data_IF_235679309801
#
_entry.id   IF_235679309801
#
_cell.length_a   1.000
_cell.length_b   1.000
_cell.length_c   1.000
_cell.angle_alpha   90.00
_cell.angle_beta   90.00
_cell.angle_gamma   90.00
#
_symmetry.space_group_name_H-M   'P 1'
#
loop_
_entity.id
_entity.type
_entity.pdbx_description
1 polymer ?
#
# COMPACT_ATOMS: atom_id res chain seq x y z
N UNK A 1 -19.31 10.79 -9.40
CA UNK A 1 -19.54 9.35 -8.61
C UNK A 1 -20.88 8.86 -9.14
N UNK A 2 -22.09 10.02 -8.44
CA UNK A 2 -23.38 10.16 -8.60
C UNK A 2 -24.08 9.62 -10.25
N UNK A 3 -23.55 10.25 -11.26
CA UNK A 3 -24.01 10.28 -12.49
C UNK A 3 -23.23 8.64 -12.87
N UNK A 4 -22.51 7.98 -12.25
CA UNK A 4 -21.77 6.54 -12.76
C UNK A 4 -22.84 5.67 -12.17
N UNK A 5 -22.95 6.30 -10.72
CA UNK A 5 -24.58 5.43 -9.85
C UNK A 5 -25.79 5.28 -10.63
N UNK A 6 -26.36 6.24 -11.28
CA UNK A 6 -27.32 6.19 -12.02
C UNK A 6 -26.93 5.54 -13.68
N UNK A 7 -25.65 5.17 -13.89
CA UNK A 7 -25.65 4.53 -14.97
C UNK A 7 -25.01 4.66 -16.11
N UNK A 8 -24.66 6.18 -16.25
CA UNK A 8 -23.68 6.85 -17.04
C UNK A 8 -22.60 6.31 -16.99
N UNK A 9 -21.85 5.87 -18.15
CA UNK A 9 -20.65 4.56 -18.73
C UNK A 9 -19.44 6.06 -18.69
N UNK A 10 -20.03 7.12 -19.28
CA UNK A 10 -18.57 8.22 -19.27
C UNK A 10 -18.13 8.80 -18.19
N UNK A 11 -19.46 8.48 -17.40
CA UNK A 11 -18.78 9.19 -15.63
C UNK A 11 -18.09 8.01 -15.12
N UNK A 12 -18.39 6.64 -15.07
CA UNK A 12 -17.88 5.76 -14.57
C UNK A 12 -16.53 5.52 -15.51
N UNK A 13 -16.07 5.91 -17.03
CA UNK A 13 -15.10 5.55 -17.39
C UNK A 13 -13.99 6.89 -16.72
N UNK A 14 -14.62 8.04 -16.39
CA UNK A 14 -13.60 8.97 -15.94
C UNK A 14 -12.79 8.75 -14.59
N UNK A 15 -13.72 7.74 -13.70
CA UNK A 15 -13.59 7.52 -12.36
C UNK A 15 -12.56 6.32 -12.93
N UNK A 16 -12.79 5.39 -13.59
CA UNK A 16 -11.64 4.55 -14.62
C UNK A 16 -10.43 5.51 -14.53
N UNK A 17 -10.30 6.23 -15.34
CA UNK A 17 -8.94 7.07 -16.05
C UNK A 17 -8.53 7.87 -14.78
N UNK A 18 -9.40 7.88 -13.79
CA UNK A 18 -8.57 9.14 -12.87
C UNK A 18 -7.76 8.01 -11.83
N UNK A 19 -8.81 6.76 -11.23
CA UNK A 19 -7.62 6.12 -10.56
C UNK A 19 -6.88 4.83 -10.47
N UNK A 20 -6.95 4.29 -11.72
CA UNK A 20 -6.68 2.96 -12.41
C UNK A 20 -5.36 2.86 -11.76
N UNK A 21 -3.83 4.16 -12.34
CA UNK A 21 -3.00 4.32 -11.94
C UNK A 21 -2.68 4.00 -10.58
N UNK A 22 -2.91 4.60 -9.73
CA UNK A 22 -3.06 4.38 -8.60
C UNK A 22 -3.51 3.38 -7.75
N UNK A 23 -4.79 2.53 -8.68
CA UNK A 23 -5.12 1.42 -7.76
C UNK A 23 -3.92 0.27 -8.48
N UNK A 24 -3.35 0.40 -9.59
CA UNK A 24 -2.36 -0.64 -9.99
C UNK A 24 -0.65 -0.22 -8.95
N UNK A 25 -0.64 0.59 -8.74
CA UNK A 25 0.85 1.35 -7.82
C UNK A 25 0.21 0.68 -6.65
N UNK A 26 -0.63 0.48 -5.66
CA UNK A 26 -1.50 -0.10 -4.44
C UNK A 26 -1.05 -1.35 -4.60
N UNK A 27 -1.76 -1.97 -5.89
CA UNK A 27 -1.89 -3.02 -5.93
C UNK A 27 -0.89 -4.47 -6.19
N UNK A 28 0.19 -3.65 -6.78
CA UNK A 28 2.30 -3.56 -7.21
C UNK A 28 2.67 -3.36 -5.53
N UNK A 29 2.40 -2.82 -5.20
CA UNK A 29 2.86 -2.39 -3.71
C UNK A 29 2.93 -4.00 -2.66
N UNK A 30 1.56 -4.53 -3.03
CA UNK A 30 1.09 -5.40 -2.19
C UNK A 30 1.83 -7.05 -2.58
N UNK A 31 0.82 -6.80 -3.81
CA UNK A 31 1.47 -8.20 -4.52
C UNK A 31 2.56 -8.48 -5.10
N UNK A 32 3.16 -7.51 -5.71
CA UNK A 32 4.68 -7.60 -5.96
C UNK A 32 4.90 -8.16 -7.78
N UNK A 33 3.69 -8.76 -7.94
CA UNK A 33 3.85 -8.97 -9.50
C UNK A 33 2.92 -8.55 -10.25
N UNK A 34 3.55 -7.98 -11.55
CA UNK A 34 2.42 -6.76 -12.38
C UNK A 34 1.40 -7.33 -13.33
N UNK A 35 1.70 -8.47 -13.58
CA UNK A 35 0.18 -9.28 -13.93
C UNK A 35 -0.53 -9.94 -12.60
N UNK A 36 -0.29 -9.87 -11.47
CA UNK A 36 -1.23 -10.05 -10.69
C UNK A 36 -1.93 -8.80 -10.04
N UNK A 37 -0.41 -7.63 -10.24
CA UNK A 37 -1.26 -6.57 -10.01
C UNK A 37 -2.29 -5.99 -10.92
N UNK A 38 -2.21 -6.47 -12.39
CA UNK A 38 -3.15 -5.59 -13.39
C UNK A 38 -4.36 -6.65 -13.06
N UNK A 39 -4.24 -8.26 -13.27
CA UNK A 39 -5.65 -8.67 -12.18
C UNK A 39 -6.25 -8.03 -11.43
N UNK A 40 -5.91 -8.15 -10.03
CA UNK A 40 -6.20 -7.40 -9.04
C UNK A 40 -6.91 -6.45 -9.36
N UNK A 41 -6.47 -4.73 -10.14
CA UNK A 41 -6.86 -3.79 -10.52
C UNK A 41 -8.47 -3.82 -11.18
N UNK A 42 -8.14 -5.12 -12.43
CA UNK A 42 -9.29 -4.93 -13.07
C UNK A 42 -10.22 -5.52 -12.39
N UNK A 43 -10.31 -6.75 -11.59
CA UNK A 43 -11.03 -7.31 -10.86
C UNK A 43 -11.85 -6.37 -9.50
N UNK A 44 -10.77 -5.19 -9.44
CA UNK A 44 -11.99 -4.60 -8.38
C UNK A 44 -12.37 -3.60 -9.01
N UNK A 45 -11.97 -2.62 -10.24
CA UNK A 45 -13.03 -2.13 -11.02
C UNK A 45 -14.25 -2.86 -11.15
N UNK A 46 -14.35 -3.98 -11.75
CA UNK A 46 -15.37 -4.45 -12.15
C UNK A 46 -16.49 -4.80 -10.89
N UNK A 47 -15.13 -5.20 -9.36
CA UNK A 47 -16.71 -5.37 -8.40
C UNK A 47 -16.95 -4.01 -7.91
N UNK A 48 -16.03 -2.57 -8.31
CA UNK A 48 -16.64 -1.54 -8.18
C UNK A 48 -17.72 -1.20 -8.71
N UNK A 49 -17.34 -0.80 -10.04
CA UNK A 49 -18.74 -0.86 -11.02
C UNK A 49 -20.01 -1.35 -10.80
N UNK A 50 -19.59 -2.63 -9.78
CA UNK A 50 -21.43 -3.91 -9.63
C UNK A 50 -21.98 -3.11 -8.43
N UNK A 51 -21.04 -2.87 -7.30
CA UNK A 51 -21.35 -1.93 -6.37
C UNK A 51 -21.32 -1.02 -5.98
N UNK A 52 -21.53 -0.27 -7.11
CA UNK A 52 -21.05 1.29 -7.03
C UNK A 52 -22.87 1.82 -6.33
N UNK A 53 -23.61 1.10 -7.01
CA UNK A 53 -24.82 1.60 -5.76
C UNK A 53 -24.91 2.10 -4.78
N UNK A 54 -24.05 0.64 -4.03
CA UNK A 54 -23.95 0.46 -2.35
C UNK A 54 -22.75 1.34 -1.94
N UNK A 55 -21.99 2.66 -2.50
CA UNK A 55 -21.40 3.45 -2.11
C UNK A 55 -22.41 4.46 -1.59
N UNK A 56 -21.99 4.82 -0.40
CA UNK A 56 -23.61 5.64 0.52
C UNK A 56 -22.44 7.02 0.67
N UNK A 57 -21.60 7.63 0.30
CA UNK A 57 -20.84 8.74 0.38
C UNK A 57 -19.75 8.92 1.38
N UNK A 58 -20.14 8.41 2.28
CA UNK A 58 -19.17 8.46 4.08
C UNK A 58 -17.74 8.44 3.76
N UNK A 59 -17.43 8.08 2.74
CA UNK A 59 -15.53 8.36 2.71
C UNK A 59 -15.60 8.88 1.13
N UNK A 60 -14.24 8.93 0.79
CA UNK A 60 -13.70 9.45 -0.71
C UNK A 60 -14.42 8.33 -1.52
N UNK A 61 -14.57 8.34 -3.08
CA UNK A 61 -14.84 7.07 -3.50
C UNK A 61 -13.51 6.33 -4.00
N UNK A 62 -12.51 7.55 -4.14
CA UNK A 62 -10.66 6.53 -3.90
C UNK A 62 -10.48 5.70 -2.52
N UNK A 63 -11.40 6.11 -1.19
CA UNK A 63 -11.00 5.25 -0.46
C UNK A 63 -11.76 4.15 -0.57
N UNK A 64 -12.88 3.99 -0.90
CA UNK A 64 -14.06 2.90 -1.03
C UNK A 64 -13.46 2.29 -1.87
N UNK A 65 -12.61 2.66 -3.39
CA UNK A 65 -12.33 1.51 -4.56
C UNK A 65 -10.75 0.64 -3.54
N UNK A 66 -10.03 1.90 -3.18
CA UNK A 66 -8.87 1.31 -2.01
C UNK A 66 -9.32 -0.39 -1.20
N UNK A 67 -10.07 0.25 -0.58
CA UNK A 67 -10.65 -0.89 0.34
C UNK A 67 -10.72 -2.58 -0.63
N UNK A 68 -11.76 -1.98 -1.73
CA UNK A 68 -11.68 -3.05 -2.88
C UNK A 68 -10.37 -3.66 -3.42
N UNK A 69 -9.42 -2.73 -3.55
CA UNK A 69 -8.47 -3.25 -3.93
C UNK A 69 -7.08 -4.13 -3.24
N UNK A 70 -7.22 -3.59 -2.02
CA UNK A 70 -6.52 -4.22 -0.79
C UNK A 70 -7.12 -5.38 -0.59
N UNK A 71 -8.04 -5.53 -0.11
CA UNK A 71 -8.96 -7.07 0.16
C UNK A 71 -9.03 -7.74 -0.92
N UNK A 72 -8.71 -7.61 -2.38
CA UNK A 72 -8.36 -8.46 -3.24
C UNK A 72 -7.14 -8.59 -3.54
N UNK A 73 -6.07 -7.90 -2.95
CA UNK A 73 -4.64 -8.04 -3.19
C UNK A 73 -3.85 -8.77 -2.44
N UNK A 74 -4.80 -8.77 -0.68
CA UNK A 74 -4.79 -10.02 0.29
C UNK A 74 -5.27 -11.33 -0.09
N UNK A 75 -6.10 -11.16 -0.82
CA UNK A 75 -6.98 -12.53 -0.59
C UNK A 75 -6.06 -13.10 -2.48
N UNK A 76 -5.63 -12.44 -3.20
CA UNK A 76 -4.63 -12.98 -3.93
C UNK A 76 -3.41 -13.64 -3.42
N UNK A 77 -3.16 -12.89 -2.45
CA UNK A 77 -1.56 -13.81 -2.16
C UNK A 77 -2.13 -14.96 -1.05
N UNK A 78 -3.29 -14.90 -0.74
CA UNK A 78 -3.60 -15.70 0.55
C UNK A 78 -3.98 -17.26 -0.40
N UNK A 79 -4.41 -16.97 -1.43
CA UNK A 79 -4.88 -18.01 -2.22
C UNK A 79 -3.43 -18.63 -2.89
N UNK A 80 -2.28 -18.05 -3.44
CA UNK A 80 -1.33 -18.46 -3.58
C UNK A 80 -0.52 -18.80 -3.11
N UNK A 81 -0.60 -18.48 -1.54
CA UNK A 81 0.09 -19.31 -0.92
C UNK A 81 -0.37 -20.66 -0.09
N UNK A 82 -1.46 -21.19 -0.29
CA UNK A 82 -2.25 -22.02 0.07
C UNK A 82 -1.50 -22.88 -1.31
N UNK A 83 -1.94 -23.08 -2.71
CA UNK A 83 -1.39 -24.03 -3.85
C UNK A 83 0.15 -24.22 -3.89
N UNK A 84 0.80 -22.62 -3.21
CA UNK A 84 2.48 -23.60 -3.11
C UNK A 84 3.30 -23.53 -1.80
N UNK A 85 3.09 -24.72 -1.42
CA UNK A 85 3.95 -25.08 -0.16
C UNK A 85 5.38 -24.05 -0.27
N UNK A 86 5.49 -23.41 0.58
CA UNK A 86 6.91 -22.75 0.86
C UNK A 86 8.18 -23.58 -0.34
N UNK A 87 8.64 -23.70 -1.30
CA UNK A 87 9.68 -23.47 -1.77
C UNK A 87 10.24 -22.21 -2.17
N UNK A 88 11.64 -21.60 -1.52
CA UNK A 88 12.03 -20.34 -1.45
C UNK A 88 12.17 -20.28 -3.13
N UNK A 89 11.65 -19.57 -3.66
CA UNK A 89 11.24 -18.74 -5.25
C UNK A 89 12.52 -18.45 -5.19
N UNK A 90 14.10 -18.38 -4.96
CA UNK A 90 15.12 -17.66 -5.10
C UNK A 90 14.78 -17.01 -6.70
N UNK A 91 14.42 -17.65 -7.49
CA UNK A 91 14.17 -17.48 -8.89
C UNK A 91 12.74 -15.93 -9.56
N UNK A 92 12.24 -15.70 -7.99
CA UNK A 92 11.34 -14.38 -8.44
C UNK A 92 12.08 -13.31 -8.56
N UNK A 93 13.06 -13.17 -7.65
CA UNK A 93 14.21 -11.79 -7.63
C UNK A 93 14.82 -11.56 -8.99
N UNK A 94 15.25 -12.46 -9.63
CA UNK A 94 15.41 -12.13 -11.00
C UNK A 94 14.72 -11.88 -11.87
N UNK A 95 13.76 -12.53 -12.21
CA UNK A 95 12.58 -11.59 -13.29
C UNK A 95 12.01 -10.64 -13.36
N UNK A 96 11.77 -9.90 -12.26
CA UNK A 96 11.58 -8.31 -11.65
C UNK A 96 12.04 -7.31 -12.48
N UNK A 97 12.66 -7.37 -13.42
CA UNK A 97 13.37 -6.69 -13.71
C UNK A 97 12.86 -5.68 -15.13
N UNK A 98 11.65 -5.97 -15.64
CA UNK A 98 10.83 -4.77 -16.42
C UNK A 98 11.46 -3.56 -16.33
N UNK A 99 12.57 -2.97 -17.11
CA UNK A 99 13.11 -1.73 -17.12
C UNK A 99 11.62 -0.78 -17.90
N UNK A 100 10.64 -0.63 -17.30
CA UNK A 100 9.68 0.40 -17.60
C UNK A 100 9.53 0.96 -16.27
N UNK A 101 9.58 2.41 -16.14
CA UNK A 101 10.38 2.77 -15.14
C UNK A 101 8.86 3.85 -14.42
N UNK A 102 8.13 2.75 -14.53
CA UNK A 102 6.60 3.47 -13.56
C UNK A 102 6.42 2.44 -11.93
N UNK A 103 7.67 2.23 -11.85
CA UNK A 103 7.54 1.57 -10.40
C UNK A 103 6.83 2.18 -9.24
N UNK A 104 6.86 1.72 -7.90
CA UNK A 104 6.22 2.72 -6.57
C UNK A 104 7.17 3.52 -6.28
N UNK A 105 8.56 3.75 -6.49
CA UNK A 105 9.26 4.73 -5.96
C UNK A 105 9.43 5.54 -6.98
N UNK A 106 9.39 6.05 -8.41
CA UNK A 106 9.44 7.14 -8.76
C UNK A 106 8.81 8.48 -7.65
N UNK A 107 7.71 7.94 -7.29
CA UNK A 107 6.62 9.21 -6.63
C UNK A 107 7.24 9.07 -5.24
N UNK A 108 8.01 8.79 -4.68
CA UNK A 108 8.95 8.29 -3.07
C UNK A 108 9.92 9.95 -3.47
N UNK A 109 10.90 9.47 -4.66
CA UNK A 109 12.20 10.14 -4.89
C UNK A 109 12.45 11.48 -4.95
N UNK A 110 11.25 12.25 -6.08
CA UNK A 110 11.83 13.18 -6.82
C UNK A 110 12.53 13.30 -7.65
N UNK A 111 12.28 12.98 -9.34
CA UNK A 111 13.08 12.87 -10.05
C UNK A 111 14.37 13.92 -10.50
N UNK A 112 15.38 13.48 -10.31
CA UNK A 112 16.33 14.82 -10.45
C UNK A 112 17.69 13.41 -11.46
N UNK A 113 17.65 14.30 -12.44
CA UNK A 113 18.48 13.12 -13.98
C UNK A 113 19.74 13.09 -13.16
N UNK A 114 20.41 13.73 -12.32
CA UNK A 114 21.64 13.74 -12.01
C UNK A 114 21.89 12.65 -11.45
N UNK A 115 20.94 12.02 -10.79
CA UNK A 115 21.31 10.86 -9.92
C UNK A 115 20.81 9.21 -9.81
N UNK A 116 20.49 9.22 -11.03
CA UNK A 116 19.61 7.96 -11.52
C UNK A 116 20.47 6.74 -11.52
N UNK A 117 21.50 6.76 -11.49
CA UNK A 117 22.46 5.01 -10.93
C UNK A 117 22.57 5.02 -9.35
N UNK A 118 22.73 5.80 -8.22
CA UNK A 118 22.36 6.01 -7.03
C UNK A 118 20.74 5.84 -6.54
N UNK A 119 19.89 6.34 -7.53
CA UNK A 119 18.30 6.20 -7.54
C UNK A 119 18.27 4.57 -7.92
N UNK A 120 18.46 4.03 -8.86
CA UNK A 120 18.29 2.82 -8.51
C UNK A 120 18.84 1.73 -7.97
N UNK A 121 20.03 1.98 -7.22
CA UNK A 121 20.30 0.84 -5.99
C UNK A 121 19.96 1.62 -4.93
N UNK A 122 19.24 2.51 -4.69
CA UNK A 122 18.30 2.38 -3.15
C UNK A 122 16.90 1.94 -3.66
N UNK A 123 16.61 2.06 -4.76
CA UNK A 123 15.16 1.30 -4.88
C UNK A 123 15.10 -0.11 -4.97
N UNK A 124 15.68 -0.68 -5.48
CA UNK A 124 16.03 -2.26 -5.58
C UNK A 124 16.70 -2.28 -3.92
N UNK A 125 17.14 -1.98 -3.30
CA UNK A 125 17.29 -2.05 -2.01
C UNK A 125 16.22 -1.78 -0.76
N UNK A 126 15.28 -0.65 -1.30
CA UNK A 126 13.74 -0.46 -0.89
C UNK A 126 12.92 -1.94 -1.40
N UNK A 127 13.03 -2.42 -2.27
CA UNK A 127 11.78 -3.39 -2.93
C UNK A 127 12.54 -4.32 -2.55
N UNK A 128 13.71 -4.92 -2.38
CA UNK A 128 13.79 -6.48 -1.57
C UNK A 128 13.65 -5.81 0.07
N UNK A 129 13.34 -5.13 0.73
CA UNK A 129 13.12 -5.02 1.98
C UNK A 129 11.94 -4.46 2.05
N UNK A 130 10.73 -3.87 1.34
CA UNK A 130 9.15 -4.02 1.48
C UNK A 130 9.26 -5.87 0.89
N UNK A 131 9.87 -6.51 0.06
CA UNK A 131 9.43 -7.74 -0.20
C UNK A 131 9.66 -8.73 0.96
N UNK A 132 10.76 -8.30 2.13
CA UNK A 132 10.64 -9.41 2.77
C UNK A 132 9.94 -8.83 4.27
N UNK A 133 8.77 -8.20 4.29
CA UNK A 133 8.01 -7.52 4.93
C UNK A 133 6.67 -8.69 5.08
N UNK A 134 6.21 -8.77 5.82
CA UNK A 134 4.31 -9.19 5.99
C UNK A 134 3.84 -8.57 5.51
N UNK A 135 2.56 -9.43 5.02
CA UNK A 135 1.52 -8.35 4.13
C UNK A 135 1.03 -7.33 4.54
N UNK A 136 0.51 -7.43 5.82
CA UNK A 136 0.10 -6.49 6.77
C UNK A 136 1.04 -5.81 6.89
N UNK A 137 2.31 -5.67 7.14
CA UNK A 137 2.93 -5.00 7.86
C UNK A 137 3.39 -3.64 6.15
N UNK A 138 3.64 -4.37 5.14
CA UNK A 138 4.36 -4.01 3.79
C UNK A 138 2.80 -3.02 3.41
N UNK A 139 1.47 -3.89 3.39
CA UNK A 139 -0.02 -2.70 3.24
C UNK A 139 -0.06 -1.87 4.06
N UNK A 140 0.42 -1.65 5.45
CA UNK A 140 0.19 -0.31 6.23
C UNK A 140 1.25 0.39 5.29
N UNK A 141 2.32 0.38 5.50
CA UNK A 141 3.80 0.93 5.07
C UNK A 141 3.14 2.05 3.38
N UNK A 142 2.60 0.96 2.62
CA UNK A 142 1.99 1.56 1.18
C UNK A 142 0.71 2.37 1.00
N UNK A 143 -0.25 2.16 2.56
CA UNK A 143 -1.33 3.05 2.75
C UNK A 143 -1.05 3.79 2.72
N UNK A 144 0.21 3.95 3.67
CA UNK A 144 0.76 5.27 4.52
C UNK A 144 1.43 6.31 3.87
N UNK A 145 2.49 6.09 3.36
CA UNK A 145 3.48 6.65 2.73
C UNK A 145 3.60 6.52 1.55
N UNK A 146 2.59 6.04 0.55
CA UNK A 146 1.90 6.10 -1.05
C UNK A 146 0.90 7.05 -0.57
N UNK A 147 -0.15 6.32 -0.15
CA UNK A 147 -1.04 6.74 -0.32
C UNK A 147 -2.21 8.28 0.70
N UNK A 148 -1.27 8.22 2.14
CA UNK A 148 -1.03 9.21 2.46
C UNK A 148 -2.85 9.07 3.44
N UNK A 149 -3.46 7.70 3.39
CA UNK A 149 -4.43 7.27 4.53
C UNK A 149 -4.14 8.08 5.67
N UNK A 150 -5.65 8.46 6.45
CA UNK A 150 -5.07 8.30 7.55
C UNK A 150 -5.58 7.20 8.55
N UNK A 151 -5.18 7.02 9.80
CA UNK A 151 -5.19 5.85 10.56
C UNK A 151 -6.78 5.22 10.93
N UNK A 152 -7.79 6.07 10.26
CA UNK A 152 -9.22 5.59 10.49
C UNK A 152 -9.62 4.95 9.11
N UNK A 153 -9.02 5.58 7.78
CA UNK A 153 -9.18 4.83 6.79
C UNK A 153 -8.73 3.40 6.62
N UNK A 154 -7.43 3.88 7.17
CA UNK A 154 -6.93 2.29 7.03
C UNK A 154 -6.98 0.91 7.77
N UNK A 155 -7.42 1.57 8.93
CA UNK A 155 -8.20 0.62 9.87
C UNK A 155 -9.79 -0.10 9.71
N UNK A 156 -10.45 0.89 8.42
CA UNK A 156 -11.65 0.53 7.59
C UNK A 156 -11.22 -0.27 6.64
N UNK A 157 -10.25 -0.13 5.99
CA UNK A 157 -9.73 -0.71 4.55
C UNK A 157 -9.49 -2.09 5.10
N UNK A 158 -8.81 -2.40 6.27
CA UNK A 158 -7.94 -3.62 6.89
C UNK A 158 -8.68 -4.17 7.68
N UNK A 159 -10.24 -3.66 7.91
CA UNK A 159 -11.27 -4.44 8.95
C UNK A 159 -10.56 -4.42 10.16
N UNK A 160 -9.89 -3.58 10.63
CA UNK A 160 -9.44 -4.01 12.13
C UNK A 160 -9.22 -2.51 12.90
N UNK A 161 -8.64 -2.53 14.15
CA UNK A 161 -8.63 -1.57 15.16
C UNK A 161 -8.00 0.04 14.80
N UNK A 162 -7.88 1.15 15.07
CA UNK A 162 -6.82 2.07 14.59
C UNK A 162 -5.30 1.48 15.44
N UNK A 163 -5.88 1.25 17.13
CA UNK A 163 -4.44 0.74 17.66
C UNK A 163 -3.54 -0.54 16.83
N UNK A 164 -4.25 -1.19 16.06
CA UNK A 164 -3.89 -2.00 15.62
C UNK A 164 -2.92 -1.80 14.16
N UNK A 165 -3.56 -1.06 13.47
CA UNK A 165 -2.95 -0.19 12.52
C UNK A 165 -1.55 0.55 12.81
N UNK A 166 -1.89 1.12 13.81
CA UNK A 166 -0.32 1.87 14.57
C UNK A 166 0.40 1.09 15.21
N UNK A 167 0.25 -0.22 15.73
CA UNK A 167 1.50 -1.46 16.31
C UNK A 167 1.72 -1.77 14.33
N UNK A 168 1.07 -2.27 13.90
CA UNK A 168 1.35 -2.45 12.77
C UNK A 168 2.51 -1.57 11.44
N UNK A 169 2.39 -0.11 11.84
CA UNK A 169 3.10 0.92 11.25
C UNK A 169 4.29 1.01 12.25
N UNK A 170 4.77 0.88 13.13
CA UNK A 170 5.63 0.93 14.12
C UNK A 170 6.39 -0.17 13.63
N UNK A 171 6.34 -1.53 13.95
CA UNK A 171 6.73 -2.58 13.51
C UNK A 171 7.34 -2.26 11.93
N UNK A 172 6.58 -2.11 10.67
CA UNK A 172 6.82 -2.14 9.68
C UNK A 172 8.16 -1.24 9.37
N UNK A 173 7.90 0.28 9.71
CA UNK A 173 8.90 1.21 9.89
C UNK A 173 10.06 0.53 10.65
N UNK A 174 9.85 -0.09 12.07
CA UNK A 174 11.09 -0.38 12.17
C UNK A 174 11.96 -1.54 11.53
N UNK A 175 11.21 -2.29 11.11
CA UNK A 175 11.89 -3.61 10.43
C UNK A 175 12.27 -2.91 8.77
N UNK A 176 11.57 -2.30 8.07
CA UNK A 176 12.65 -1.53 7.06
C UNK A 176 13.55 -0.53 7.41
N UNK A 177 13.83 0.09 8.62
CA UNK A 177 14.67 1.27 9.32
C UNK A 177 16.07 0.11 9.34
N UNK A 178 15.92 -0.93 9.90
CA UNK A 178 17.04 -2.31 9.78
C UNK A 178 17.56 -2.33 8.67
N UNK A 179 16.37 -2.74 8.02
CA UNK A 179 16.94 -3.23 6.45
C UNK A 179 17.44 -2.36 5.61
N UNK A 180 17.64 -0.88 5.99
CA UNK A 180 18.10 0.07 4.97
C UNK A 180 18.75 1.11 6.45
N UNK A 181 19.49 0.29 7.16
CA UNK A 181 20.30 1.33 8.31
C UNK A 181 21.66 1.52 7.05
N UNK A 182 22.46 1.13 6.14
CA UNK A 182 23.21 1.51 5.69
C UNK A 182 23.10 2.61 4.61
N UNK A 183 21.71 2.82 4.05
CA UNK A 183 21.69 4.01 3.45
C UNK A 183 21.78 5.37 4.49
N UNK A 184 21.00 4.63 5.56
CA UNK A 184 20.51 6.11 6.66
C UNK A 184 21.85 6.29 7.21
N UNK A 185 22.67 6.03 6.93
CA UNK A 185 24.28 6.88 7.75
C UNK A 185 24.91 8.13 7.94
N UNK A 186 23.41 9.13 8.68
CA UNK A 186 23.47 9.95 8.95
C UNK A 186 21.97 10.86 9.55
N UNK A 187 21.04 9.83 9.40
CA UNK A 187 19.50 10.27 9.92
C UNK A 187 19.34 9.75 11.25
N UNK A 188 18.95 10.74 12.32
CA UNK A 188 18.90 10.46 13.47
C UNK A 188 17.89 9.48 13.60
N UNK A 189 17.92 8.53 14.79
CA UNK A 189 16.55 7.88 14.81
C UNK A 189 14.95 8.02 14.85
N UNK A 190 14.17 7.74 14.26
CA UNK A 190 13.00 8.10 14.11
C UNK A 190 12.41 8.20 15.83
N UNK A 191 12.41 9.40 16.32
CA UNK A 191 11.63 9.60 17.63
C UNK A 191 10.22 8.62 18.25
N UNK A 192 9.85 7.69 18.76
CA UNK A 192 9.25 7.44 18.81
C UNK A 192 7.86 8.26 19.52
N UNK A 193 6.58 8.38 18.79
CA UNK A 193 5.59 9.24 18.56
C UNK A 193 4.53 8.67 19.73
N UNK A 194 5.41 7.31 20.39
CA UNK A 194 4.62 6.52 21.70
C UNK A 194 3.86 7.10 22.73
N UNK A 195 5.29 8.49 23.03
CA UNK A 195 4.97 8.74 24.64
C UNK A 195 4.34 10.05 24.85
N UNK A 196 3.42 10.34 23.81
CA UNK A 196 2.32 11.38 24.32
C UNK A 196 1.09 10.98 24.87
N UNK A 197 0.41 9.70 25.04
CA UNK A 197 -0.64 9.19 25.21
C UNK A 197 -0.73 9.37 27.03
N UNK A 198 0.16 8.86 27.75
CA UNK A 198 -0.28 8.20 28.76
C UNK A 198 0.29 9.40 30.45
N UNK A 199 0.03 10.52 29.30
CA UNK A 199 0.20 11.88 30.71
C UNK A 199 -1.22 12.65 30.94
N UNK A 200 -2.17 11.88 30.59
CA UNK A 200 -3.74 11.77 30.44
C UNK A 200 -4.48 11.36 31.62
N UNK A 201 -4.05 10.06 32.23
CA UNK A 201 -4.73 9.24 32.76
C UNK A 201 -4.59 9.16 34.09
N UNK A 202 -3.46 10.04 34.70
CA UNK A 202 -2.99 10.10 36.21
C UNK A 202 -3.29 11.20 36.97
N UNK A 203 -4.64 12.01 36.73
CA UNK A 203 -5.44 13.28 37.10
C UNK A 203 -6.77 13.46 37.88
N UNK A 204 -7.17 12.02 38.58
CA UNK A 204 -8.17 12.32 39.19
C UNK A 204 -8.23 11.18 40.45
N UNK A 205 -8.37 11.56 41.41
CA UNK A 205 -9.10 10.65 42.79
C UNK A 205 -8.86 12.05 43.51
N UNK A 206 -10.28 11.78 44.43
CA UNK A 206 -10.56 13.31 45.55
C UNK A 206 -9.62 13.94 46.59
#
# INVERSE_FOLDING_TARGET
VEAAKRGDREAFRTLFERYHRRAYALALGVVRHPDDALDVVQDAFIKAHKYLDKFEGNSSFYTWLYRIVMNLAIDHIRKHRRVRPVELDEQRLEDGGGDDGDGLLPKLLGGNPGRALMDKEIRQRIDVALGELSENHRSVLVMRELEGLSYEEMAQAMGCSKGTIMSRLFHARKNMQRRLIDLVDGAKPVQDDADVEDAAASGSRP
#
